data_IF_313584023505
#
_entry.id   IF_313584023505
#
_cell.length_a   1.000
_cell.length_b   1.000
_cell.length_c   1.000
_cell.angle_alpha   90.00
_cell.angle_beta   90.00
_cell.angle_gamma   90.00
#
_symmetry.space_group_name_H-M   'P 1'
#
loop_
_entity.id
_entity.type
_entity.pdbx_description
1 polymer ?
#
# COMPACT_ATOMS: atom_id res chain seq x y z
N UNK A 1 17.71 9.25 -11.88
CA UNK A 1 17.81 8.42 -11.01
C UNK A 1 16.31 7.67 -11.03
N UNK A 2 15.93 6.64 -11.29
CA UNK A 2 14.44 5.97 -11.19
C UNK A 2 14.18 5.88 -9.71
N UNK A 3 13.63 6.96 -9.03
CA UNK A 3 12.78 6.76 -8.18
C UNK A 3 12.00 5.56 -7.52
N UNK A 4 12.49 4.59 -6.91
CA UNK A 4 11.67 3.56 -6.82
C UNK A 4 10.71 3.69 -5.42
N UNK A 5 9.60 3.90 -6.14
CA UNK A 5 8.57 4.06 -5.84
C UNK A 5 7.33 3.57 -5.91
N UNK A 6 6.13 3.07 -4.81
CA UNK A 6 4.82 2.70 -5.11
C UNK A 6 4.28 3.32 -6.46
N UNK A 7 3.81 1.79 -7.22
CA UNK A 7 2.80 2.53 -8.45
C UNK A 7 1.76 3.26 -8.35
N UNK A 8 1.23 2.65 -7.24
CA UNK A 8 -0.51 3.02 -7.06
C UNK A 8 -0.57 4.54 -5.97
N UNK A 9 0.58 4.94 -5.06
CA UNK A 9 0.67 6.49 -4.11
C UNK A 9 1.78 6.70 -4.49
N UNK A 10 2.89 6.23 -5.75
CA UNK A 10 3.62 6.89 -5.77
C UNK A 10 4.76 7.41 -4.15
N UNK A 11 4.82 6.80 -3.47
CA UNK A 11 5.65 6.59 -2.22
C UNK A 11 7.13 6.06 -2.58
N UNK A 12 8.19 6.49 -1.62
CA UNK A 12 9.64 6.15 -1.85
C UNK A 12 9.36 4.53 -1.24
N UNK A 13 9.52 3.70 -2.21
CA UNK A 13 9.35 2.47 -1.36
C UNK A 13 11.72 2.34 -0.77
N UNK A 14 12.40 3.06 -0.99
CA UNK A 14 13.59 2.85 -1.16
C UNK A 14 13.98 2.97 0.68
N UNK A 15 13.99 1.86 0.83
CA UNK A 15 14.46 1.49 2.53
C UNK A 15 13.47 0.72 3.02
N UNK A 16 12.52 0.90 2.77
CA UNK A 16 10.90 0.32 2.84
C UNK A 16 11.10 -0.95 2.71
N UNK A 17 9.91 -1.89 3.45
CA UNK A 17 9.10 -2.79 3.10
C UNK A 17 8.15 -3.04 1.65
N UNK A 18 8.66 -3.63 0.47
CA UNK A 18 7.59 -3.48 -0.63
C UNK A 18 7.47 -5.16 -1.62
N UNK A 19 6.65 -4.61 -2.09
CA UNK A 19 6.18 -6.49 -2.89
C UNK A 19 6.38 -5.65 -4.18
N UNK A 20 6.76 -6.67 -5.03
CA UNK A 20 6.67 -6.57 -6.62
C UNK A 20 6.10 -7.52 -7.35
N UNK A 21 5.53 -7.26 -7.87
CA UNK A 21 4.00 -7.85 -8.82
C UNK A 21 4.47 -7.58 -9.76
N UNK A 22 4.18 -8.66 -11.03
CA UNK A 22 3.97 -8.43 -12.60
C UNK A 22 4.90 -7.55 -13.03
N UNK A 23 6.17 -7.65 -12.35
CA UNK A 23 7.47 -6.47 -12.39
C UNK A 23 7.26 -4.95 -11.69
N UNK A 24 6.11 -4.92 -11.34
CA UNK A 24 6.03 -3.36 -10.83
C UNK A 24 6.22 -3.43 -9.06
N UNK A 25 6.89 -2.09 -8.82
CA UNK A 25 6.36 -2.49 -7.17
C UNK A 25 5.43 -1.44 -6.63
N UNK A 26 5.14 -2.37 -5.21
CA UNK A 26 4.16 -1.84 -4.23
C UNK A 26 4.27 -1.81 -2.87
N UNK A 27 4.08 -0.68 -2.40
CA UNK A 27 3.83 -0.48 -0.88
C UNK A 27 2.98 -1.81 -0.21
N UNK A 28 3.32 -2.31 0.81
CA UNK A 28 2.68 -3.16 1.81
C UNK A 28 0.99 -3.01 1.78
N UNK A 29 1.17 -1.61 2.03
CA UNK A 29 -0.28 -0.88 2.58
C UNK A 29 -0.99 -0.70 1.21
N UNK A 30 -0.96 -0.36 -0.04
CA UNK A 30 -1.30 -0.66 -1.26
C UNK A 30 -1.66 -2.25 -1.69
N UNK A 31 -0.29 -2.83 -1.53
CA UNK A 31 -0.61 -4.19 -1.67
C UNK A 31 -1.59 -5.06 -1.08
N UNK A 32 -1.61 -4.99 0.42
CA UNK A 32 -2.92 -5.17 0.87
C UNK A 32 -3.65 -4.53 0.47
N UNK A 33 -4.19 -3.40 0.36
CA UNK A 33 -5.39 -2.69 0.10
C UNK A 33 -6.10 -2.89 -1.33
N UNK A 34 -5.34 -3.58 -2.19
CA UNK A 34 -5.30 -4.10 -3.18
C UNK A 34 -5.75 -5.56 -3.48
N UNK A 35 -5.23 -6.13 -2.64
CA UNK A 35 -5.01 -7.68 -2.63
C UNK A 35 -5.50 -8.53 -2.02
N UNK A 36 -5.38 -7.88 -0.56
CA UNK A 36 -6.47 -8.33 0.66
C UNK A 36 -7.58 -7.61 0.76
N UNK A 37 -8.34 -8.52 0.24
CA UNK A 37 -9.57 -8.92 0.12
C UNK A 37 -10.43 -7.87 1.01
N UNK A 38 -10.96 -6.97 1.02
CA UNK A 38 -11.21 -5.62 1.86
C UNK A 38 -12.28 -6.83 2.87
N UNK A 39 -11.93 -6.58 4.10
CA UNK A 39 -12.50 -6.70 5.37
C UNK A 39 -12.89 -5.42 5.70
N UNK A 40 -13.80 -5.24 4.90
CA UNK A 40 -14.33 -3.64 4.65
C UNK A 40 -15.23 -3.41 6.29
N UNK A 41 -14.53 -3.14 7.51
CA UNK A 41 -15.06 -3.05 8.54
C UNK A 41 -14.41 -1.77 9.27
N UNK A 42 -14.68 -0.90 8.56
CA UNK A 42 -15.04 0.17 8.98
C UNK A 42 -13.68 1.11 9.47
N UNK A 43 -13.22 2.13 8.44
CA UNK A 43 -12.47 3.17 8.96
C UNK A 43 -14.25 4.42 8.78
N UNK A 44 -15.27 4.23 9.49
CA UNK A 44 -16.00 5.70 9.55
C UNK A 44 -16.94 5.90 10.70
N UNK A 45 -16.80 5.35 11.79
CA UNK A 45 -17.43 6.10 13.44
C UNK A 45 -16.60 5.97 14.28
N UNK A 46 -16.01 7.45 14.54
CA UNK A 46 -15.21 7.44 15.50
C UNK A 46 -15.50 7.29 17.02
N UNK A 47 -14.53 6.71 17.54
CA UNK A 47 -14.26 6.30 18.88
C UNK A 47 -13.88 7.76 19.56
N UNK A 48 -14.90 8.65 19.25
CA UNK A 48 -15.57 9.69 20.48
C UNK A 48 -15.82 9.33 21.96
N UNK A 49 -14.63 8.56 22.55
CA UNK A 49 -14.63 8.52 23.90
C UNK A 49 -13.45 8.69 25.31
#
# INVERSE_FOLDING_TARGET
MKHFCCLECETILGGQRYIMKDGRPFCCGCFESLYAEYCETFSMYGCKS
#
